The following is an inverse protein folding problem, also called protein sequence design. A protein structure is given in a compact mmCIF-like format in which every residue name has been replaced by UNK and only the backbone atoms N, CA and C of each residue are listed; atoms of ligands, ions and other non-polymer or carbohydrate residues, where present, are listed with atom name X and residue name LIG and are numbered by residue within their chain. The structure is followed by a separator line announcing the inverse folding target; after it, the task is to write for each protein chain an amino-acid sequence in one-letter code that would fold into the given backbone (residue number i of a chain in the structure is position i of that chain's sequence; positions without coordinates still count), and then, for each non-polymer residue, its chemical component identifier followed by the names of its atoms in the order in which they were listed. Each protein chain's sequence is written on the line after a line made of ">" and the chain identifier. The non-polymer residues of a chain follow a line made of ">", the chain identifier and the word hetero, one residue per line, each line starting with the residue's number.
data_IF_520427818410
#
_entry.id   IF_520427818410
#
_cell.length_a   1.000
_cell.length_b   1.000
_cell.length_c   1.000
_cell.angle_alpha   90.00
_cell.angle_beta   90.00
_cell.angle_gamma   90.00
#
_symmetry.space_group_name_H-M   'P 1'
#
loop_
_entity.id
_entity.type
_entity.pdbx_description
1 polymer ?
2 non-polymer ?
3 non-polymer ?
4 non-polymer ?
5 water ?
#
# COMPACT_ATOMS: atom_id res chain seq x y z
N UNK A 4 -12.43 -9.00 20.86
CA UNK A 4 -11.21 -8.22 20.94
C UNK A 4 -10.14 -8.56 19.92
N UNK A 5 -10.19 -9.81 19.35
CA UNK A 5 -9.29 -10.28 18.29
C UNK A 5 -9.27 -9.31 17.11
N UNK A 6 -10.46 -8.91 16.61
CA UNK A 6 -10.63 -7.98 15.48
C UNK A 6 -10.02 -6.62 15.80
N UNK A 7 -10.27 -6.11 17.03
CA UNK A 7 -9.65 -4.89 17.54
C UNK A 7 -8.13 -5.05 17.55
N UNK A 8 -7.62 -6.11 18.21
CA UNK A 8 -6.20 -6.42 18.33
C UNK A 8 -5.55 -6.50 16.96
N UNK A 9 -6.15 -7.28 16.03
CA UNK A 9 -5.63 -7.48 14.69
C UNK A 9 -5.59 -6.17 13.91
N UNK A 10 -6.63 -5.32 14.05
CA UNK A 10 -6.69 -4.00 13.38
C UNK A 10 -5.66 -3.03 13.98
N UNK A 11 -5.35 -3.16 15.29
CA UNK A 11 -4.28 -2.38 15.91
C UNK A 11 -2.93 -2.81 15.34
N UNK A 12 -2.70 -4.14 15.13
CA UNK A 12 -1.49 -4.63 14.45
C UNK A 12 -1.38 -4.01 13.05
N UNK A 13 -2.51 -4.02 12.29
CA UNK A 13 -2.59 -3.40 10.96
C UNK A 13 -2.25 -1.92 11.03
N UNK A 14 -2.80 -1.20 12.01
CA UNK A 14 -2.52 0.25 12.16
C UNK A 14 -1.03 0.47 12.45
N UNK A 15 -0.41 -0.42 13.26
CA UNK A 15 1.02 -0.38 13.56
C UNK A 15 1.85 -0.51 12.30
N UNK A 16 1.50 -1.50 11.44
CA UNK A 16 2.15 -1.72 10.14
C UNK A 16 2.02 -0.46 9.28
N UNK A 17 0.80 0.11 9.20
CA UNK A 17 0.54 1.32 8.41
C UNK A 17 1.44 2.47 8.86
N UNK A 18 1.51 2.71 10.19
CA UNK A 18 2.38 3.75 10.76
C UNK A 18 3.85 3.48 10.37
N UNK A 19 4.29 2.21 10.41
CA UNK A 19 5.65 1.87 10.02
C UNK A 19 5.88 2.17 8.54
N UNK A 20 4.92 1.79 7.66
CA UNK A 20 5.05 2.01 6.21
C UNK A 20 5.15 3.51 5.88
N UNK A 21 4.53 4.36 6.73
CA UNK A 21 4.51 5.81 6.58
C UNK A 21 5.67 6.51 7.31
N UNK A 22 6.52 5.74 8.04
CA UNK A 22 7.57 6.28 8.90
C UNK A 22 8.82 6.66 8.12
N UNK A 23 9.66 7.53 8.70
CA UNK A 23 10.90 8.01 8.06
C UNK A 23 11.84 6.86 7.75
N UNK A 24 11.79 5.75 8.56
CA UNK A 24 12.60 4.55 8.39
C UNK A 24 12.56 4.01 6.96
N UNK A 25 11.36 4.04 6.32
CA UNK A 25 11.14 3.45 4.99
C UNK A 25 10.91 4.49 3.90
N UNK A 26 11.08 5.80 4.22
CA UNK A 26 10.71 6.90 3.34
C UNK A 26 11.44 6.87 1.99
N UNK A 27 12.69 6.33 1.96
CA UNK A 27 13.50 6.32 0.72
C UNK A 27 12.83 5.53 -0.41
N UNK A 28 12.03 4.48 -0.07
CA UNK A 28 11.34 3.64 -1.05
C UNK A 28 9.81 3.67 -0.90
N UNK A 29 9.28 4.24 0.21
CA UNK A 29 7.82 4.26 0.42
C UNK A 29 7.14 5.47 -0.23
N UNK A 30 7.91 6.54 -0.54
CA UNK A 30 7.35 7.84 -0.95
C UNK A 30 6.45 7.77 -2.20
N UNK A 31 6.71 6.92 -3.22
CA UNK A 31 5.75 6.87 -4.37
C UNK A 31 4.37 6.34 -4.00
N UNK A 32 4.20 5.73 -2.81
CA UNK A 32 2.96 5.11 -2.36
C UNK A 32 2.21 5.95 -1.32
N UNK A 33 2.73 7.16 -1.01
CA UNK A 33 2.15 8.02 0.02
C UNK A 33 0.81 8.61 -0.39
N UNK A 34 0.67 8.97 -1.67
CA UNK A 34 -0.51 9.67 -2.19
C UNK A 34 -1.01 8.99 -3.47
N UNK A 35 -2.29 9.21 -3.85
CA UNK A 35 -2.79 8.62 -5.12
C UNK A 35 -1.90 8.99 -6.26
N UNK A 36 -1.64 8.04 -7.19
CA UNK A 36 -0.88 8.29 -8.40
C UNK A 36 -1.59 9.42 -9.16
N UNK A 37 -0.85 10.51 -9.43
CA UNK A 37 -1.36 11.63 -10.22
C UNK A 37 -0.90 11.39 -11.67
N UNK A 38 -1.74 10.67 -12.45
CA UNK A 38 -1.41 10.18 -13.78
C UNK A 38 -1.08 11.34 -14.71
N UNK A 39 -1.95 12.38 -14.71
CA UNK A 39 -1.78 13.60 -15.50
C UNK A 39 -0.41 14.24 -15.23
N UNK A 40 -0.08 14.47 -13.93
CA UNK A 40 1.16 15.10 -13.51
C UNK A 40 2.40 14.33 -13.95
N UNK A 41 2.31 12.98 -14.00
CA UNK A 41 3.44 12.12 -14.34
C UNK A 41 3.47 11.75 -15.84
N UNK A 42 2.46 12.23 -16.61
CA UNK A 42 2.32 11.96 -18.03
C UNK A 42 1.89 10.54 -18.34
N UNK A 43 1.26 9.86 -17.36
CA UNK A 43 0.86 8.44 -17.48
C UNK A 43 -0.59 8.37 -17.95
N UNK A 44 -0.82 8.76 -19.22
CA UNK A 44 -2.18 8.96 -19.76
C UNK A 44 -2.94 7.68 -19.99
N UNK A 45 -2.25 6.51 -19.84
CA UNK A 45 -2.86 5.19 -19.94
C UNK A 45 -3.11 4.55 -18.56
N UNK A 46 -2.68 5.23 -17.45
CA UNK A 46 -2.71 4.66 -16.11
C UNK A 46 -4.09 4.14 -15.72
N UNK A 47 -5.13 5.00 -15.89
CA UNK A 47 -6.51 4.69 -15.47
C UNK A 47 -7.24 3.76 -16.45
N UNK A 48 -6.63 3.48 -17.62
CA UNK A 48 -7.13 2.46 -18.55
C UNK A 48 -6.64 1.07 -18.11
N UNK A 49 -5.46 1.01 -17.46
CA UNK A 49 -4.80 -0.22 -17.04
C UNK A 49 -5.14 -0.57 -15.60
N UNK A 50 -5.18 0.45 -14.71
CA UNK A 50 -5.48 0.32 -13.27
C UNK A 50 -6.91 0.77 -13.02
N UNK A 51 -7.83 -0.19 -12.75
CA UNK A 51 -9.26 0.08 -12.55
C UNK A 51 -9.59 0.41 -11.10
N UNK A 52 -8.70 0.04 -10.13
CA UNK A 52 -8.90 0.29 -8.71
C UNK A 52 -7.62 0.85 -8.07
N UNK A 53 -7.38 2.16 -8.24
CA UNK A 53 -6.19 2.79 -7.61
C UNK A 53 -6.21 2.65 -6.10
N UNK A 54 -5.02 2.56 -5.49
CA UNK A 54 -4.89 2.47 -4.04
C UNK A 54 -3.52 3.03 -3.65
N UNK A 55 -3.45 3.65 -2.46
CA UNK A 55 -2.24 4.30 -1.94
C UNK A 55 -2.36 4.37 -0.42
N UNK A 56 -1.25 4.66 0.28
CA UNK A 56 -1.23 4.63 1.74
C UNK A 56 -2.10 5.71 2.39
N UNK A 57 -2.29 6.89 1.71
CA UNK A 57 -3.16 7.94 2.28
C UNK A 57 -4.61 7.47 2.30
N UNK A 58 -5.03 6.72 1.26
CA UNK A 58 -6.38 6.14 1.17
C UNK A 58 -6.54 5.06 2.25
N UNK A 59 -5.51 4.20 2.43
CA UNK A 59 -5.53 3.16 3.49
C UNK A 59 -5.66 3.83 4.86
N UNK A 60 -4.88 4.92 5.09
CA UNK A 60 -4.92 5.68 6.34
C UNK A 60 -6.32 6.27 6.59
N UNK A 61 -6.94 6.89 5.57
CA UNK A 61 -8.29 7.46 5.67
C UNK A 61 -9.30 6.37 6.04
N UNK A 62 -9.21 5.19 5.39
CA UNK A 62 -10.12 4.07 5.62
C UNK A 62 -9.93 3.51 7.03
N UNK A 63 -8.67 3.46 7.54
CA UNK A 63 -8.40 3.03 8.92
C UNK A 63 -9.00 4.03 9.91
N UNK A 64 -8.77 5.35 9.69
CA UNK A 64 -9.28 6.43 10.54
C UNK A 64 -10.82 6.42 10.58
N UNK A 65 -11.45 6.14 9.42
CA UNK A 65 -12.92 6.10 9.26
C UNK A 65 -13.55 4.80 9.76
N UNK A 66 -12.71 3.85 10.26
CA UNK A 66 -13.14 2.52 10.71
C UNK A 66 -13.81 1.76 9.56
N UNK A 67 -13.32 1.98 8.32
CA UNK A 67 -13.84 1.34 7.12
C UNK A 67 -13.49 -0.15 7.13
N UNK A 68 -12.26 -0.50 7.57
CA UNK A 68 -11.79 -1.90 7.62
C UNK A 68 -12.42 -2.61 8.80
N UNK A 69 -13.12 -3.73 8.54
CA UNK A 69 -13.79 -4.54 9.56
C UNK A 69 -12.86 -5.63 10.08
N UNK A 70 -11.82 -6.02 9.29
CA UNK A 70 -10.85 -7.04 9.70
C UNK A 70 -9.49 -6.79 9.02
N UNK A 71 -8.46 -7.53 9.46
CA UNK A 71 -7.09 -7.43 8.96
C UNK A 71 -7.01 -7.79 7.48
N UNK A 72 -7.80 -8.79 7.04
CA UNK A 72 -7.82 -9.29 5.66
C UNK A 72 -8.22 -8.17 4.68
N UNK A 73 -9.24 -7.37 5.04
CA UNK A 73 -9.72 -6.25 4.23
C UNK A 73 -8.60 -5.20 4.09
N UNK A 74 -7.90 -4.91 5.21
CA UNK A 74 -6.77 -3.98 5.23
C UNK A 74 -5.66 -4.48 4.30
N UNK A 75 -5.27 -5.76 4.46
CA UNK A 75 -4.19 -6.37 3.67
C UNK A 75 -4.53 -6.38 2.18
N UNK A 76 -5.83 -6.57 1.83
CA UNK A 76 -6.27 -6.57 0.44
C UNK A 76 -5.98 -5.22 -0.22
N UNK A 77 -6.21 -4.09 0.50
CA UNK A 77 -5.92 -2.75 -0.06
C UNK A 77 -4.42 -2.54 -0.19
N UNK A 78 -3.62 -2.93 0.83
CA UNK A 78 -2.17 -2.75 0.75
C UNK A 78 -1.61 -3.54 -0.44
N UNK A 79 -2.07 -4.79 -0.63
CA UNK A 79 -1.60 -5.64 -1.72
C UNK A 79 -2.08 -5.15 -3.07
N UNK A 80 -3.32 -4.60 -3.14
CA UNK A 80 -3.87 -3.96 -4.35
C UNK A 80 -2.92 -2.83 -4.81
N UNK A 81 -2.45 -2.01 -3.84
CA UNK A 81 -1.52 -0.92 -4.09
C UNK A 81 -0.24 -1.44 -4.79
N UNK A 82 0.36 -2.53 -4.25
CA UNK A 82 1.58 -3.12 -4.83
C UNK A 82 1.26 -3.75 -6.20
N UNK A 83 0.13 -4.48 -6.30
CA UNK A 83 -0.26 -5.15 -7.54
C UNK A 83 -0.45 -4.16 -8.67
N UNK A 84 -1.07 -3.00 -8.38
CA UNK A 84 -1.25 -1.91 -9.37
C UNK A 84 0.10 -1.48 -9.93
N UNK A 85 1.10 -1.33 -9.05
CA UNK A 85 2.46 -0.93 -9.40
C UNK A 85 3.12 -1.98 -10.31
N UNK A 86 2.98 -3.29 -9.96
CA UNK A 86 3.55 -4.40 -10.74
C UNK A 86 2.85 -4.57 -12.10
N UNK A 87 1.54 -4.26 -12.16
CA UNK A 87 0.77 -4.36 -13.40
C UNK A 87 1.15 -3.26 -14.39
N UNK A 88 1.24 -2.00 -13.91
CA UNK A 88 1.41 -0.85 -14.77
C UNK A 88 2.83 -0.71 -15.30
N UNK A 89 3.83 -0.91 -14.42
CA UNK A 89 5.20 -0.52 -14.68
C UNK A 89 6.04 -1.61 -15.31
N UNK A 90 7.00 -1.23 -16.18
CA UNK A 90 8.04 -2.21 -16.63
C UNK A 90 8.77 -2.71 -15.37
N UNK A 91 9.03 -4.02 -15.29
CA UNK A 91 9.60 -4.61 -14.05
C UNK A 91 10.96 -4.09 -13.65
N UNK A 92 11.68 -3.40 -14.56
CA UNK A 92 13.03 -2.86 -14.35
C UNK A 92 13.01 -1.39 -13.93
N UNK A 93 11.80 -0.78 -13.76
CA UNK A 93 11.65 0.61 -13.30
C UNK A 93 11.96 0.66 -11.80
N UNK A 94 12.60 1.75 -11.34
CA UNK A 94 12.98 1.95 -9.93
C UNK A 94 11.78 1.83 -9.00
N UNK A 95 10.58 2.31 -9.43
CA UNK A 95 9.37 2.27 -8.59
C UNK A 95 8.98 0.83 -8.26
N UNK A 96 9.26 -0.13 -9.18
CA UNK A 96 8.96 -1.55 -8.95
C UNK A 96 9.89 -2.11 -7.86
N UNK A 97 11.20 -1.76 -7.90
CA UNK A 97 12.15 -2.15 -6.86
C UNK A 97 11.71 -1.58 -5.50
N UNK A 98 11.21 -0.33 -5.50
CA UNK A 98 10.73 0.34 -4.29
C UNK A 98 9.49 -0.37 -3.74
N UNK A 99 8.55 -0.76 -4.65
CA UNK A 99 7.35 -1.52 -4.30
C UNK A 99 7.73 -2.86 -3.63
N UNK A 100 8.68 -3.62 -4.26
CA UNK A 100 9.18 -4.90 -3.76
C UNK A 100 9.72 -4.75 -2.34
N UNK A 101 10.54 -3.69 -2.10
CA UNK A 101 11.17 -3.46 -0.80
C UNK A 101 10.12 -3.13 0.26
N UNK A 102 9.14 -2.26 -0.07
CA UNK A 102 8.07 -1.90 0.87
C UNK A 102 7.15 -3.09 1.12
N UNK A 103 6.89 -3.92 0.08
CA UNK A 103 6.05 -5.11 0.26
C UNK A 103 6.71 -6.12 1.18
N UNK A 104 8.07 -6.23 1.10
CA UNK A 104 8.85 -7.12 1.99
C UNK A 104 8.65 -6.70 3.45
N UNK A 105 8.66 -5.37 3.74
CA UNK A 105 8.40 -4.83 5.07
C UNK A 105 6.98 -5.21 5.50
N UNK A 106 6.01 -4.98 4.59
CA UNK A 106 4.61 -5.28 4.86
C UNK A 106 4.41 -6.77 5.17
N UNK A 107 4.83 -7.66 4.25
CA UNK A 107 4.54 -9.09 4.34
C UNK A 107 5.13 -9.71 5.61
N UNK A 108 6.38 -9.36 5.93
CA UNK A 108 7.07 -9.94 7.09
C UNK A 108 6.41 -9.51 8.40
N UNK A 109 5.97 -8.24 8.51
CA UNK A 109 5.29 -7.80 9.73
C UNK A 109 3.83 -8.25 9.78
N UNK A 110 3.13 -8.25 8.62
CA UNK A 110 1.75 -8.77 8.54
C UNK A 110 1.70 -10.25 9.01
N UNK A 111 2.76 -11.02 8.65
CA UNK A 111 2.88 -12.43 9.03
C UNK A 111 2.93 -12.63 10.55
N UNK A 112 3.35 -11.58 11.32
CA UNK A 112 3.41 -11.62 12.79
C UNK A 112 2.09 -11.19 13.44
N UNK A 113 0.96 -11.26 12.68
CA UNK A 113 -0.40 -10.98 13.15
C UNK A 113 -0.67 -11.76 14.46
N UNK A 114 -1.12 -11.09 15.52
CA UNK A 114 -1.50 -11.83 16.75
C UNK A 114 -2.76 -12.66 16.52
N UNK A 115 -2.82 -13.86 17.13
CA UNK A 115 -3.94 -14.80 17.05
C UNK A 115 -4.82 -14.67 18.30
X LIG B 1 5.99 6.72 -10.36
X LIG B 1 3.05 3.37 -9.47
X LIG B 1 7.04 7.20 -12.44
X LIG B 1 6.86 7.43 -11.09
X LIG B 1 5.29 5.74 -10.95
X LIG B 1 5.41 5.45 -12.31
X LIG B 1 4.38 4.99 -10.08
X LIG B 1 2.58 4.00 -7.14
X LIG B 1 9.02 7.80 -9.89
X LIG B 1 10.15 6.19 -8.50
X LIG B 1 11.41 7.53 -10.02
X LIG B 1 6.93 6.86 -15.25
X LIG B 1 6.54 5.95 -14.53
X LIG B 1 6.33 4.72 -14.98
X LIG B 1 6.66 4.32 -16.36
X LIG B 1 5.60 3.47 -16.97
X LIG B 1 6.31 6.19 -13.06
X LIG B 1 3.75 3.85 -10.47
X LIG B 1 3.22 4.22 -8.44
X LIG B 1 4.03 5.24 -8.77
X LIG B 1 7.73 8.45 -10.37
X LIG B 1 7.00 9.16 -9.23
X LIG B 1 10.25 8.15 -10.44
X LIG B 1 11.36 6.54 -9.06
X LIG B 1 8.99 6.81 -8.91
X LIG C 1 7.19 -10.92 -0.09
X LIG C 1 7.12 -9.65 -0.70
X LIG C 1 8.31 -11.01 0.90
X LIG C 1 9.57 -10.78 0.30
X LIG D 1 -15.12 -0.89 0.84
X LIG D 1 -14.24 0.07 1.42
X LIG D 1 -16.53 -0.70 1.28
X LIG D 1 -16.62 -0.24 2.62
X LIG E 1 3.84 -3.54 -18.07
X LIG E 1 4.88 -3.25 -18.97
X LIG E 1 3.75 -5.01 -17.74
X LIG E 1 4.62 -5.41 -16.70
X LIG F 1 -9.96 -1.18 17.68
X LIG F 1 -10.67 0.00 18.02
X LIG F 1 -9.37 -1.10 16.31
X LIG F 1 -8.57 0.07 16.20
X LIG F 1 -8.15 0.34 14.87
X LIG F 1 -6.95 1.23 14.88
X LIG F 1 -7.27 2.57 14.54
#
# INVERSE_FOLDING_TARGET
>A
GSMGKLSEQLKHCNGILKELLSKKHAAYAWPFYKPVDASALGLHDYHDIIKHPMDLSTVKRKMENRDYRDAQEFAADVRLMFSNCYKYNPPDHDVVAMARKLQDVFEFRYAKMPD
>B hetero
1 UME N1 N3 C4 C5 C6 C7 C8 C10 C13 C15 C17 O C2 N C1 C C3 N4 N2 C9 C11 C12 C18 C16 C14
>C hetero
1 EDO C1 O1 C2 O2
>D hetero
1 EDO C1 O1 C2 O2
>E hetero
1 EDO C1 O1 C2 O2
>F hetero
1 PEG C1 O1 C2 O2 C3 C4 O4
#
